data_IF_314172696331
#
_entry.id   IF_314172696331
#
_cell.length_a   1.000
_cell.length_b   1.000
_cell.length_c   1.000
_cell.angle_alpha   90.00
_cell.angle_beta   90.00
_cell.angle_gamma   90.00
#
_symmetry.space_group_name_H-M   'P 1'
#
loop_
_entity.id
_entity.type
_entity.pdbx_description
1 polymer ?
#
# COMPACT_ATOMS: atom_id res chain seq x y z
N UNK A 1 -13.45 -3.15 -12.55
CA UNK A 1 -12.37 -4.02 -13.01
C UNK A 1 -11.07 -4.26 -11.55
N UNK A 2 -10.97 -5.40 -11.19
CA UNK A 2 -10.28 -5.73 -9.97
C UNK A 2 -8.40 -6.48 -10.58
N UNK A 3 -7.28 -5.56 -10.56
CA UNK A 3 -6.18 -6.32 -10.59
C UNK A 3 -5.25 -6.95 -9.05
N UNK A 4 -5.20 -7.88 -8.90
CA UNK A 4 -4.48 -8.09 -7.91
C UNK A 4 -2.88 -7.90 -8.11
N UNK A 5 -2.22 -7.58 -6.20
CA UNK A 5 -0.89 -7.37 -6.13
C UNK A 5 -0.68 -8.58 -4.56
N UNK A 6 0.49 -8.63 -5.29
CA UNK A 6 1.27 -10.30 -4.24
C UNK A 6 0.29 -11.14 -3.76
N UNK A 7 -0.94 -11.59 -4.55
CA UNK A 7 -2.18 -12.47 -3.85
C UNK A 7 -1.59 -13.62 -4.30
N UNK A 8 -0.60 -14.45 -4.21
CA UNK A 8 -0.36 -15.67 -4.65
C UNK A 8 -0.76 -17.37 -3.77
N UNK A 9 -1.50 -16.74 -2.74
CA UNK A 9 -1.47 -18.06 -1.62
C UNK A 9 -2.93 -18.34 -2.32
N UNK A 10 -2.88 -19.92 -2.61
CA UNK A 10 -4.07 -20.56 -3.49
C UNK A 10 -5.27 -20.56 -2.25
N UNK A 11 -4.88 -20.88 -0.82
CA UNK A 11 -5.62 -21.16 0.10
C UNK A 11 -6.27 -19.99 0.77
N UNK A 12 -5.15 -19.35 0.70
CA UNK A 12 -5.81 -17.81 1.10
C UNK A 12 -6.68 -16.81 0.12
N UNK A 13 -7.34 -16.24 -0.20
CA UNK A 13 -8.29 -16.00 -1.40
C UNK A 13 -8.67 -14.33 -1.01
N UNK A 14 -8.08 -14.22 -2.19
CA UNK A 14 -8.32 -12.24 -2.52
C UNK A 14 -9.23 -12.43 -3.58
N UNK A 15 -10.60 -12.47 -3.95
CA UNK A 15 -11.44 -12.75 -4.57
C UNK A 15 -12.51 -11.41 -4.69
N UNK A 16 -13.56 -10.99 -5.79
CA UNK A 16 -14.02 -10.37 -6.06
C UNK A 16 -15.52 -11.05 -5.73
N UNK A 17 -16.57 -10.26 -5.01
CA UNK A 17 -17.81 -10.80 -4.72
C UNK A 17 -18.80 -9.96 -5.72
N UNK A 18 -19.67 -10.34 -6.40
CA UNK A 18 -21.00 -8.87 -6.77
C UNK A 18 -20.15 -7.77 -7.30
N UNK A 19 -21.10 -6.68 -7.35
CA UNK A 19 -20.24 -5.45 -7.95
C UNK A 19 -19.82 -4.63 -7.20
N UNK A 20 -19.81 -4.93 -5.93
CA UNK A 20 -19.22 -4.07 -4.65
C UNK A 20 -18.32 -4.69 -3.68
N UNK A 21 -18.32 -6.12 -3.64
CA UNK A 21 -17.29 -6.27 -2.31
C UNK A 21 -16.19 -7.06 -3.06
N UNK A 22 -15.34 -7.24 -1.95
CA UNK A 22 -13.91 -8.29 -2.42
C UNK A 22 -13.95 -8.89 -1.27
N UNK A 23 -13.32 -10.11 -1.18
CA UNK A 23 -13.21 -10.80 0.17
C UNK A 23 -11.43 -11.06 0.77
N UNK A 24 -11.12 -11.33 0.80
CA UNK A 24 -9.61 -11.31 1.58
C UNK A 24 -9.09 -11.79 2.38
N UNK A 25 -8.62 -13.09 2.39
CA UNK A 25 -7.18 -13.49 3.56
C UNK A 25 -5.86 -13.03 3.69
N UNK A 26 -5.28 -12.18 3.82
CA UNK A 26 -3.88 -12.23 4.01
C UNK A 26 -2.95 -12.78 5.36
N UNK A 27 -1.96 -13.10 4.53
CA UNK A 27 -0.37 -13.15 5.49
C UNK A 27 0.09 -12.38 4.50
N UNK A 28 0.87 -11.39 5.46
CA UNK A 28 2.84 -11.15 5.36
C UNK A 28 3.73 -10.77 5.77
N UNK A 29 4.44 -11.21 5.67
CA UNK A 29 6.06 -11.10 6.41
C UNK A 29 6.58 -10.39 6.23
N UNK A 30 6.26 -8.78 5.73
CA UNK A 30 7.28 -7.68 5.78
C UNK A 30 6.59 -7.09 3.94
N UNK A 31 5.85 -8.00 3.15
CA UNK A 31 5.86 -6.86 1.91
C UNK A 31 4.13 -6.46 1.88
N UNK A 32 3.89 -5.62 0.64
CA UNK A 32 2.84 -5.41 0.40
C UNK A 32 1.83 -6.23 -0.43
N UNK A 33 0.83 -6.25 -0.13
CA UNK A 33 0.19 -7.14 -0.79
C UNK A 33 -1.89 -6.22 -0.76
N UNK A 34 -2.34 -6.49 -1.99
CA UNK A 34 -3.71 -6.22 -1.86
C UNK A 34 -4.36 -6.02 -3.18
N UNK A 35 -5.03 -5.20 -3.90
CA UNK A 35 -5.48 -5.03 -5.37
C UNK A 35 -6.38 -3.62 -5.61
N UNK A 36 -5.64 -3.64 -6.89
CA UNK A 36 -6.54 -1.72 -7.42
C UNK A 36 -7.76 -2.20 -8.16
N UNK A 37 -8.83 -1.30 -7.70
CA UNK A 37 -9.94 -1.85 -8.30
C UNK A 37 -10.53 -0.24 -9.57
N UNK A 38 -10.91 -0.68 -10.25
CA UNK A 38 -11.62 0.79 -10.71
C UNK A 38 -13.30 0.06 -10.61
N UNK A 39 -13.62 1.71 -10.26
CA UNK A 39 -15.06 1.80 -10.13
C UNK A 39 -15.53 2.71 -10.92
N UNK A 40 -17.27 2.49 -11.21
CA UNK A 40 -17.72 3.00 -12.44
C UNK A 40 -18.93 3.95 -11.01
N UNK A 41 -18.80 5.13 -11.83
CA UNK A 41 -20.48 5.82 -10.79
C UNK A 41 -20.22 5.79 -9.22
N UNK A 42 -19.05 6.45 -8.74
CA UNK A 42 -18.56 6.41 -7.33
C UNK A 42 -18.56 7.60 -6.36
N UNK A 43 -19.47 9.01 -7.11
CA UNK A 43 -19.54 10.22 -6.92
C UNK A 43 -19.91 10.43 -5.02
N UNK A 44 -20.85 9.30 -4.83
CA UNK A 44 -21.10 9.40 -3.39
C UNK A 44 -21.17 8.08 -3.00
N UNK A 45 -20.61 7.11 -3.53
CA UNK A 45 -19.68 5.91 -2.61
C UNK A 45 -19.12 5.91 -1.30
N UNK A 46 -18.81 4.91 -0.99
CA UNK A 46 -18.01 4.68 0.66
C UNK A 46 -17.31 3.80 0.69
N UNK A 47 -16.24 3.53 1.01
CA UNK A 47 -14.93 2.45 1.39
C UNK A 47 -15.42 1.92 2.81
N UNK A 48 -15.66 0.51 2.77
CA UNK A 48 -16.15 -0.02 4.21
C UNK A 48 -15.24 -0.92 4.01
N UNK A 49 -14.18 -1.04 5.04
CA UNK A 49 -13.23 -2.11 5.73
C UNK A 49 -13.34 -2.67 6.50
N UNK A 50 -13.69 -4.45 6.92
CA UNK A 50 -13.78 -4.75 8.35
C UNK A 50 -12.80 -6.21 8.45
N UNK A 51 -12.22 -5.88 9.61
CA UNK A 51 -11.45 -7.13 9.61
C UNK A 51 -11.51 -7.24 11.04
N UNK A 52 -11.00 -8.75 11.76
CA UNK A 52 -10.63 -9.17 12.68
C UNK A 52 -9.69 -8.33 13.54
N UNK A 53 -8.95 -6.99 13.23
CA UNK A 53 -8.25 -6.56 14.17
C UNK A 53 -8.48 -5.45 14.18
N UNK A 54 -9.36 -4.61 12.98
CA UNK A 54 -9.84 -2.80 12.72
C UNK A 54 -10.62 -3.05 11.56
N UNK A 55 -11.13 -2.05 11.23
CA UNK A 55 -11.79 -1.08 10.38
C UNK A 55 -12.05 0.02 10.10
N UNK A 56 -12.40 0.25 8.68
CA UNK A 56 -11.99 1.96 8.03
C UNK A 56 -12.74 2.41 7.43
N UNK A 57 -13.78 3.07 7.00
CA UNK A 57 -14.92 3.57 6.21
C UNK A 57 -14.92 4.95 5.79
N UNK A 58 -14.34 5.42 4.99
CA UNK A 58 -14.07 6.36 4.42
C UNK A 58 -15.32 6.61 3.03
N UNK A 59 -15.25 8.17 2.77
CA UNK A 59 -16.24 8.81 1.69
C UNK A 59 -15.25 8.03 0.47
N UNK A 60 -15.42 7.59 -1.10
CA UNK A 60 -14.56 7.68 -1.81
C UNK A 60 -13.97 8.85 -2.12
N UNK A 61 -14.69 9.76 -2.06
CA UNK A 61 -14.66 11.38 -2.60
C UNK A 61 -13.05 12.16 -1.58
N UNK A 62 -13.26 11.26 -0.63
CA UNK A 62 -11.89 12.15 0.86
C UNK A 62 -10.89 10.95 0.61
N UNK A 63 -10.86 10.01 -0.36
CA UNK A 63 -9.60 9.24 -0.67
C UNK A 63 -8.69 9.91 -1.39
N UNK A 64 -8.06 10.31 -1.18
CA UNK A 64 -6.87 10.91 -2.31
C UNK A 64 -5.16 10.23 -2.26
N UNK A 65 -4.15 10.88 -3.07
CA UNK A 65 -3.25 10.24 -3.31
C UNK A 65 -2.78 9.99 -2.05
N UNK A 66 -2.71 10.60 -0.73
CA UNK A 66 -2.36 10.59 0.42
C UNK A 66 -3.22 9.67 1.30
N UNK A 67 -2.33 8.64 1.64
CA UNK A 67 -3.47 7.19 2.22
C UNK A 67 -3.99 7.44 3.31
N UNK A 68 -5.35 7.31 3.36
CA UNK A 68 -6.56 6.90 3.96
C UNK A 68 -5.87 5.22 4.80
N UNK A 69 -5.49 5.05 5.96
CA UNK A 69 -4.15 4.77 7.19
C UNK A 69 -5.59 3.94 8.19
N UNK A 70 -5.70 2.67 8.31
CA UNK A 70 -6.25 1.36 9.13
C UNK A 70 -4.82 0.86 9.78
N UNK A 71 -4.81 1.51 10.85
CA UNK A 71 -3.60 0.93 11.87
C UNK A 71 -4.08 -0.57 12.23
N UNK A 72 -3.26 -1.71 12.13
CA UNK A 72 -3.38 -3.00 12.83
C UNK A 72 -2.90 -3.62 13.61
N UNK A 73 -1.95 -2.81 13.90
CA UNK A 73 -0.85 -2.82 15.04
C UNK A 73 0.39 -3.73 14.66
N UNK A 74 1.10 -4.86 15.96
CA UNK A 74 1.81 -5.42 15.42
C UNK A 74 3.34 -5.24 14.76
N UNK A 75 3.94 -5.28 13.77
CA UNK A 75 5.25 -4.71 12.95
C UNK A 75 4.36 -4.24 12.38
N UNK A 76 3.93 -3.06 12.11
CA UNK A 76 3.61 -1.73 11.42
C UNK A 76 2.54 -2.42 10.21
N UNK A 77 1.61 -2.97 10.92
CA UNK A 77 0.87 -3.75 10.12
C UNK A 77 -0.55 -2.81 9.94
N UNK A 78 -0.74 -2.75 8.69
CA UNK A 78 -2.06 -1.52 8.21
C UNK A 78 -2.55 -1.69 7.25
N UNK A 79 -3.89 -1.36 6.71
CA UNK A 79 -4.29 -0.79 5.79
C UNK A 79 -4.40 0.01 5.16
N UNK A 80 -3.83 0.27 3.50
CA UNK A 80 -4.26 1.92 3.01
C UNK A 80 -4.96 1.33 2.22
N UNK A 81 -5.79 2.88 1.67
CA UNK A 81 -6.48 3.28 0.42
C UNK A 81 -5.94 4.56 0.32
N UNK A 82 -5.66 4.50 -0.88
CA UNK A 82 -5.65 5.60 -1.99
C UNK A 82 -5.81 5.44 -3.49
N UNK A 83 -6.22 6.63 -3.89
CA UNK A 83 -6.20 7.08 -5.32
C UNK A 83 -5.38 7.22 -6.35
N UNK A 84 -5.50 6.21 -7.12
CA UNK A 84 -4.46 6.38 -8.18
C UNK A 84 -4.70 7.01 -9.43
N UNK A 85 -4.13 7.49 -10.31
CA UNK A 85 -4.51 8.16 -11.55
C UNK A 85 -5.03 7.79 -12.39
N UNK A 86 -6.07 8.00 -13.12
CA UNK A 86 -6.60 7.30 -14.34
C UNK A 86 -5.26 6.84 -15.40
N UNK A 87 -4.38 7.65 -15.30
CA UNK A 87 -3.43 7.35 -16.74
C UNK A 87 -2.02 7.47 -15.65
N UNK A 88 -0.99 6.78 -15.75
CA UNK A 88 0.32 7.06 -15.29
C UNK A 88 1.39 6.38 -17.00
N UNK A 89 1.61 7.64 -17.33
CA UNK A 89 2.97 7.17 -18.41
C UNK A 89 4.13 7.04 -18.13
N UNK A 90 4.43 7.33 -16.91
CA UNK A 90 5.84 7.60 -16.14
C UNK A 90 6.68 6.03 -16.04
N UNK A 91 7.81 5.92 -16.74
CA UNK A 91 8.73 4.56 -16.46
C UNK A 91 10.36 5.30 -15.31
N UNK A 92 9.95 6.38 -15.24
CA UNK A 92 11.18 6.48 -14.67
C UNK A 92 10.66 7.55 -13.14
N UNK A 93 11.46 7.22 -12.09
CA UNK A 93 11.15 8.13 -10.83
C UNK A 93 13.31 8.35 -10.76
N UNK A 94 13.32 10.12 -10.23
CA UNK A 94 14.27 10.92 -9.53
C UNK A 94 13.52 11.48 -8.64
N UNK A 95 13.97 11.39 -7.38
CA UNK A 95 14.19 12.06 -6.25
C UNK A 95 14.91 12.84 -5.00
N UNK A 96 15.02 13.62 -4.80
CA UNK A 96 16.30 14.33 -3.68
C UNK A 96 15.23 14.28 -2.28
N UNK A 97 15.69 13.37 -1.54
CA UNK A 97 15.70 13.75 0.38
C UNK A 97 16.17 13.69 0.91
N UNK A 98 15.75 14.97 1.71
CA UNK A 98 16.71 15.02 2.71
C UNK A 98 16.90 14.68 4.10
N UNK A 99 17.81 13.59 4.96
CA UNK A 99 17.53 12.61 5.44
C UNK A 99 18.29 13.35 6.61
N UNK A 100 17.53 13.26 7.98
CA UNK A 100 18.31 13.53 9.33
C UNK A 100 19.57 12.30 9.46
N UNK A 101 20.40 13.29 10.05
CA UNK A 101 21.85 12.29 10.86
C UNK A 101 22.04 12.42 12.05
N UNK A 102 22.18 11.43 12.42
CA UNK A 102 22.90 11.07 14.03
C UNK A 102 24.38 11.67 14.08
N UNK A 103 24.47 12.17 15.10
CA UNK A 103 26.59 12.66 15.26
C UNK A 103 26.86 11.93 15.76
N UNK A 104 27.97 11.30 15.62
CA UNK A 104 28.97 10.09 15.95
C UNK A 104 28.28 8.72 16.18
N UNK A 105 27.48 8.38 15.73
CA UNK A 105 27.46 7.15 15.17
C UNK A 105 26.94 7.12 14.05
N UNK A 106 26.93 5.58 13.66
CA UNK A 106 26.62 5.58 12.08
C UNK A 106 25.06 5.53 11.59
N UNK A 107 24.94 6.17 10.73
CA UNK A 107 23.70 6.34 9.99
C UNK A 107 23.16 4.94 8.85
N UNK A 108 22.48 4.02 9.41
CA UNK A 108 22.60 3.23 8.05
C UNK A 108 21.02 3.26 7.22
N UNK A 109 21.39 3.60 6.04
CA UNK A 109 20.24 4.30 5.46
C UNK A 109 19.86 3.03 3.94
N UNK A 110 18.50 3.37 4.22
CA UNK A 110 18.11 1.96 3.27
C UNK A 110 17.29 2.97 2.26
N UNK A 111 17.29 1.94 0.81
CA UNK A 111 16.33 2.56 -0.64
C UNK A 111 15.15 1.73 -0.80
N UNK A 112 14.05 1.67 -0.32
CA UNK A 112 13.06 1.16 -1.26
C UNK A 112 12.12 1.18 -1.91
N UNK A 113 12.15 1.04 -3.25
CA UNK A 113 11.84 0.85 -4.47
C UNK A 113 10.45 -0.19 -4.20
N UNK A 114 8.97 0.42 -4.43
CA UNK A 114 8.06 -0.18 -4.44
C UNK A 114 7.53 -0.21 -5.71
N UNK A 115 7.48 -1.27 -6.20
CA UNK A 115 6.69 -0.64 -8.11
C UNK A 115 4.87 -0.76 -7.97
N UNK A 116 4.27 -0.31 -9.23
CA UNK A 116 2.75 -0.63 -9.08
C UNK A 116 2.05 -1.95 -8.96
N UNK A 117 2.62 -3.36 -9.33
CA UNK A 117 2.06 -4.37 -8.62
C UNK A 117 2.62 -4.82 -7.62
N UNK A 118 3.32 -3.69 -6.50
CA UNK A 118 3.24 -4.10 -5.41
C UNK A 118 4.93 -4.82 -5.02
N UNK A 119 6.15 -5.13 -6.17
CA UNK A 119 6.74 -5.78 -5.52
C UNK A 119 7.83 -4.42 -5.10
N UNK A 120 8.96 -5.00 -3.84
CA UNK A 120 9.95 -4.12 -3.51
C UNK A 120 11.07 -4.72 -3.50
N UNK A 121 12.02 -3.79 -4.19
CA UNK A 121 13.57 -3.58 -4.69
C UNK A 121 14.45 -2.77 -3.45
N UNK A 122 14.81 -3.38 -2.27
CA UNK A 122 15.75 -3.21 -1.04
C UNK A 122 17.41 -3.10 -1.31
N UNK A 123 17.48 -1.61 -0.96
CA UNK A 123 19.19 -1.82 -0.76
C UNK A 123 20.20 -2.32 -0.08
N UNK A 124 21.40 -3.09 -0.20
CA UNK A 124 21.87 -2.94 1.38
C UNK A 124 21.98 -1.90 2.00
N UNK A 125 22.32 -1.49 3.32
CA UNK A 125 22.38 -0.45 4.38
C UNK A 125 23.22 0.06 3.92
N UNK A 126 23.53 1.15 3.25
CA UNK A 126 24.56 2.55 3.05
C UNK A 126 24.88 3.50 4.15
N UNK A 127 26.02 2.95 5.11
CA UNK A 127 26.69 3.54 6.22
C UNK A 127 27.04 4.91 5.52
N UNK A 128 26.56 5.94 6.66
CA UNK A 128 26.97 7.36 6.44
C UNK A 128 27.27 7.70 7.92
N UNK A 129 28.02 8.60 8.19
CA UNK A 129 28.94 8.78 9.06
C UNK A 129 28.54 10.18 9.47
N UNK A 130 28.11 11.32 9.94
CA UNK A 130 28.37 12.28 10.83
C UNK A 130 28.92 12.93 12.13
#
# INVERSE_FOLDING_TARGET
RMDKINAWNHERKLEQHGSDAIIFDAITTGNFGGFDVGLDNAADAELSVETSLSSLNAPLSEIGIEDVVMDAGGLDRKIRAFRLPESNPHRAISARVKVPLKTGADNPLWVCVTTEDGFQAWSSPIYVFR
#
